data_IF_401601351279
#
_entry.id   IF_401601351279
#
_cell.length_a   1.000
_cell.length_b   1.000
_cell.length_c   1.000
_cell.angle_alpha   90.00
_cell.angle_beta   90.00
_cell.angle_gamma   90.00
#
_symmetry.space_group_name_H-M   'P 1'
#
loop_
_entity.id
_entity.type
_entity.pdbx_description
1 polymer ?
#
# COMPACT_ATOMS: atom_id res chain seq x y z
N UNK A 1 -8.03 4.74 -0.47
CA UNK A 1 -7.59 3.47 -0.96
C UNK A 1 -8.10 2.70 -1.85
N UNK A 2 -8.42 2.51 -3.27
CA UNK A 2 -9.53 2.39 -4.11
C UNK A 2 -8.74 0.65 -4.51
N UNK A 3 -9.75 -0.62 -4.41
CA UNK A 3 -8.76 -1.57 -4.94
C UNK A 3 -9.41 -2.02 -6.42
N UNK A 4 -8.78 -2.88 -6.93
CA UNK A 4 -8.74 -3.82 -8.36
C UNK A 4 -10.32 -4.25 -8.20
N UNK A 5 -11.25 -4.53 -6.78
CA UNK A 5 -12.44 -4.79 -7.37
C UNK A 5 -13.44 -4.22 -6.82
N UNK A 6 -13.19 -2.80 -6.65
CA UNK A 6 -13.58 -1.55 -6.30
C UNK A 6 -14.20 -0.85 -7.72
N UNK A 7 -14.20 -1.57 -8.98
CA UNK A 7 -14.50 -0.97 -10.10
C UNK A 7 -15.86 -1.95 -10.81
N UNK A 8 -16.33 -2.82 -9.75
CA UNK A 8 -17.42 -3.41 -9.90
C UNK A 8 -18.70 -2.33 -9.17
N UNK A 9 -18.40 -1.08 -8.59
CA UNK A 9 -18.96 -0.87 -8.21
C UNK A 9 -19.78 0.17 -8.62
N UNK A 10 -21.37 0.89 -8.45
CA UNK A 10 -21.84 2.02 -9.46
C UNK A 10 -20.92 3.28 -9.59
N UNK A 11 -21.06 3.73 -10.83
CA UNK A 11 -20.11 4.46 -11.94
C UNK A 11 -19.54 5.45 -10.78
N UNK A 12 -21.03 6.40 -10.60
CA UNK A 12 -20.94 7.54 -9.59
C UNK A 12 -20.07 7.43 -8.66
N UNK A 13 -19.87 6.25 -8.04
CA UNK A 13 -19.60 6.29 -6.63
C UNK A 13 -17.80 5.76 -6.55
N UNK A 14 -17.65 5.06 -8.11
CA UNK A 14 -15.95 5.10 -8.86
C UNK A 14 -15.70 6.44 -8.75
N UNK A 15 -16.36 6.99 -9.93
CA UNK A 15 -15.65 8.45 -10.30
C UNK A 15 -15.69 9.20 -8.87
N UNK A 16 -16.59 9.53 -7.91
CA UNK A 16 -16.19 9.98 -6.88
C UNK A 16 -14.87 9.70 -5.63
N UNK A 17 -14.75 8.17 -5.48
CA UNK A 17 -13.63 8.14 -4.99
C UNK A 17 -12.14 8.35 -6.01
N UNK A 18 -12.56 8.30 -7.32
CA UNK A 18 -11.48 8.71 -7.52
C UNK A 18 -10.88 10.20 -8.47
N UNK A 19 -11.85 11.14 -7.77
CA UNK A 19 -12.03 12.61 -7.79
C UNK A 19 -11.09 13.19 -6.35
N UNK A 20 -11.59 12.52 -5.31
CA UNK A 20 -10.63 12.25 -3.91
C UNK A 20 -9.30 12.97 -3.54
N UNK A 21 -8.97 11.88 -4.57
CA UNK A 21 -7.59 12.52 -4.59
C UNK A 21 -6.80 13.66 -5.05
N UNK A 22 -7.44 13.68 -6.21
CA UNK A 22 -7.09 14.80 -6.65
C UNK A 22 -7.40 16.53 -5.59
N UNK A 23 -8.96 16.53 -4.61
CA UNK A 23 -8.77 17.11 -4.15
C UNK A 23 -8.17 17.40 -2.39
N UNK A 24 -7.67 15.73 -2.22
CA UNK A 24 -6.52 15.88 -1.26
C UNK A 24 -5.34 16.03 -1.49
N UNK A 25 -4.70 15.85 -2.48
CA UNK A 25 -3.16 16.43 -3.24
C UNK A 25 -2.67 18.02 -3.22
N UNK A 26 -4.12 18.84 -3.62
CA UNK A 26 -3.84 19.64 -3.93
C UNK A 26 -3.92 20.54 -2.64
N UNK A 27 -4.70 20.19 -1.67
CA UNK A 27 -5.13 20.87 -0.54
C UNK A 27 -3.94 20.65 0.20
N UNK A 28 -3.56 19.58 0.46
CA UNK A 28 -2.86 18.54 1.88
C UNK A 28 -1.53 18.44 1.35
N UNK A 29 -0.90 18.14 -0.35
CA UNK A 29 0.37 17.68 -0.26
C UNK A 29 1.51 19.18 0.28
N UNK A 30 0.94 20.43 0.00
CA UNK A 30 2.35 21.38 0.28
C UNK A 30 2.09 21.33 2.20
N UNK A 31 0.85 20.70 2.67
CA UNK A 31 1.54 21.03 4.33
C UNK A 31 2.69 19.39 4.39
N UNK A 32 2.31 18.55 3.88
CA UNK A 32 2.94 17.23 3.88
C UNK A 32 4.18 17.75 3.59
N UNK A 33 4.07 18.17 2.04
CA UNK A 33 6.26 18.60 1.94
C UNK A 33 6.72 19.25 2.81
N UNK A 34 6.38 20.31 3.71
CA UNK A 34 6.36 21.24 4.74
C UNK A 34 6.57 20.18 5.56
N UNK A 35 5.95 18.87 6.13
CA UNK A 35 6.25 18.37 7.14
C UNK A 35 7.69 16.86 6.79
N UNK A 36 8.42 17.23 5.63
CA UNK A 36 9.39 16.51 5.32
C UNK A 36 8.22 15.33 4.88
N UNK A 37 7.32 14.83 4.73
CA UNK A 37 6.60 13.83 4.17
C UNK A 37 6.69 13.40 2.76
N UNK A 38 7.13 11.60 2.38
CA UNK A 38 7.88 11.66 1.14
C UNK A 38 6.22 10.46 0.55
N UNK A 39 5.58 11.44 -0.48
CA UNK A 39 4.68 10.31 -0.95
C UNK A 39 5.06 9.32 -1.83
N UNK A 40 4.74 8.04 -1.82
CA UNK A 40 4.57 6.46 -3.16
C UNK A 40 3.51 6.58 -3.17
N UNK A 41 3.56 5.83 -4.28
CA UNK A 41 1.89 4.50 -4.39
C UNK A 41 2.28 3.46 -5.04
N UNK A 42 1.87 2.46 -4.34
CA UNK A 42 1.53 0.92 -5.06
C UNK A 42 0.54 0.86 -5.70
N UNK A 43 -0.10 0.05 -6.71
CA UNK A 43 -0.66 -0.14 -7.39
C UNK A 43 -0.91 0.24 -8.92
N UNK A 44 -1.75 -0.51 -9.33
CA UNK A 44 -2.04 -0.12 -11.23
C UNK A 44 -2.62 1.30 -11.52
N UNK A 45 -1.97 2.19 -11.98
CA UNK A 45 -2.48 3.44 -12.22
C UNK A 45 -2.28 3.97 -13.67
N UNK A 46 -2.30 2.91 -14.44
CA UNK A 46 -2.85 2.80 -15.66
C UNK A 46 -4.54 3.26 -16.43
N UNK A 47 -5.11 2.87 -14.52
CA UNK A 47 -6.52 3.04 -14.88
C UNK A 47 -6.96 4.33 -14.36
N UNK A 48 -6.18 5.03 -13.54
CA UNK A 48 -6.78 6.10 -12.91
C UNK A 48 -7.07 7.58 -14.44
N UNK A 49 -7.82 7.81 -13.97
CA UNK A 49 -8.07 9.28 -14.62
C UNK A 49 -7.01 10.63 -14.67
N UNK A 50 -7.14 10.64 -16.07
CA UNK A 50 -5.54 11.34 -16.35
C UNK A 50 -5.10 12.90 -14.83
N UNK A 51 -6.41 13.32 -14.87
CA UNK A 51 -6.27 14.53 -13.64
C UNK A 51 -5.83 14.04 -12.40
N UNK A 52 -6.38 12.33 -12.09
CA UNK A 52 -5.69 11.73 -10.68
C UNK A 52 -4.40 11.45 -10.85
N UNK A 53 -4.20 10.66 -11.89
CA UNK A 53 -2.66 10.77 -12.50
C UNK A 53 -1.55 12.18 -12.05
N UNK A 54 -2.10 12.85 -12.91
CA UNK A 54 -1.23 14.21 -13.08
C UNK A 54 -0.95 14.65 -11.98
N UNK A 55 -2.01 14.56 -10.79
CA UNK A 55 -1.85 14.99 -9.35
C UNK A 55 -1.23 14.35 -8.44
N UNK A 56 -0.91 12.92 -8.94
CA UNK A 56 -0.50 12.26 -7.63
C UNK A 56 1.35 11.70 -8.33
N UNK A 57 1.36 12.41 -9.58
CA UNK A 57 2.54 12.03 -10.12
C UNK A 57 3.46 13.60 -9.86
N UNK A 58 2.87 14.55 -9.58
CA UNK A 58 2.82 15.54 -9.08
C UNK A 58 3.67 16.10 -7.45
N UNK A 59 2.66 14.96 -6.97
CA UNK A 59 2.88 15.05 -5.37
C UNK A 59 3.60 14.06 -4.96
N UNK A 60 4.19 13.15 -5.91
CA UNK A 60 5.58 12.12 -5.60
C UNK A 60 6.74 12.82 -5.90
N UNK A 61 6.70 13.80 -6.70
CA UNK A 61 7.67 14.56 -7.43
C UNK A 61 8.30 15.39 -6.76
N UNK A 62 7.26 16.10 -6.22
CA UNK A 62 7.45 17.71 -5.08
C UNK A 62 8.33 17.07 -3.97
N UNK A 63 7.68 15.71 -3.12
CA UNK A 63 8.15 15.19 -2.63
C UNK A 63 9.19 13.99 -2.16
N UNK A 64 9.93 14.00 -3.23
CA UNK A 64 11.07 13.12 -3.61
C UNK A 64 12.22 12.69 -2.58
N UNK A 65 12.65 14.25 -2.51
CA UNK A 65 13.75 14.36 -1.69
C UNK A 65 13.22 14.66 -0.38
N UNK A 66 12.35 13.73 0.56
CA UNK A 66 11.26 13.79 1.42
C UNK A 66 12.26 12.57 2.32
N UNK A 67 12.45 12.90 3.24
CA UNK A 67 13.23 12.00 4.51
C UNK A 67 12.56 11.45 5.54
N UNK A 68 11.28 12.12 5.98
CA UNK A 68 10.29 11.60 6.92
C UNK A 68 9.59 10.76 6.74
N UNK A 69 8.44 10.44 7.09
CA UNK A 69 6.92 9.69 7.06
C UNK A 69 7.06 9.64 5.64
N UNK A 70 6.88 8.01 5.54
CA UNK A 70 6.74 7.96 3.54
C UNK A 70 5.18 7.31 4.13
N UNK A 71 4.14 8.48 3.34
CA UNK A 71 2.66 8.02 2.66
C UNK A 71 2.35 7.04 1.99
N UNK A 72 2.66 5.77 1.73
CA UNK A 72 2.27 5.27 0.89
C UNK A 72 0.74 4.90 0.10
N UNK A 73 0.43 5.66 -0.92
CA UNK A 73 -1.02 5.16 -1.27
C UNK A 73 -1.35 4.04 -2.02
N UNK A 74 -2.32 3.12 -1.72
CA UNK A 74 -2.64 1.54 -3.11
C UNK A 74 -3.67 2.39 -3.28
N UNK A 75 -3.72 2.61 -4.89
CA UNK A 75 -4.30 2.88 -5.57
C UNK A 75 -4.55 2.06 -6.96
N UNK A 76 -5.80 1.91 -6.94
CA UNK A 76 -6.41 0.18 -7.84
C UNK A 76 -5.24 -0.69 -7.62
N UNK A 77 -5.28 -0.96 -6.30
CA UNK A 77 -4.11 -2.04 -5.89
C UNK A 77 -5.06 -3.23 -5.21
N UNK A 78 -4.36 -4.06 -5.54
CA UNK A 78 -4.69 -5.81 -4.91
C UNK A 78 -3.82 -6.76 -5.30
N UNK A 79 -3.29 -7.76 -4.20
CA UNK A 79 -2.26 -8.60 -3.88
C UNK A 79 -1.99 -9.10 -4.86
N UNK A 80 -3.21 -9.70 -5.09
CA UNK A 80 -3.22 -10.66 -6.35
C UNK A 80 -2.20 -10.90 -7.66
N UNK A 81 -3.12 -9.24 -7.88
CA UNK A 81 -3.08 -8.81 -9.63
C UNK A 81 -1.21 -8.29 -9.18
N UNK A 82 -0.66 -8.34 -8.06
CA UNK A 82 1.05 -7.30 -7.59
C UNK A 82 1.45 -9.08 -7.77
N UNK A 83 1.24 -9.71 -7.18
CA UNK A 83 2.27 -11.11 -7.24
C UNK A 83 2.01 -11.98 -8.73
N UNK A 84 1.24 -12.09 -9.33
CA UNK A 84 0.73 -12.47 -10.92
C UNK A 84 1.86 -11.32 -11.60
N UNK A 85 1.68 -10.19 -11.84
CA UNK A 85 2.88 -9.12 -12.28
C UNK A 85 4.21 -8.97 -11.93
N UNK A 86 4.12 -9.37 -10.52
CA UNK A 86 5.75 -9.99 -10.28
C UNK A 86 6.09 -11.62 -11.07
N UNK A 87 5.26 -12.17 -10.79
CA UNK A 87 5.82 -13.88 -11.68
C UNK A 87 5.98 -13.55 -12.89
N UNK A 88 5.21 -12.43 -13.94
CA UNK A 88 5.44 -12.45 -15.12
C UNK A 88 6.86 -11.77 -15.19
N UNK A 89 7.04 -10.81 -14.73
CA UNK A 89 8.60 -10.08 -14.49
C UNK A 89 9.62 -10.97 -14.48
N UNK A 90 9.66 -11.91 -13.69
CA UNK A 90 10.78 -13.19 -13.21
C UNK A 90 10.67 -13.96 -14.52
N UNK A 91 9.61 -14.14 -14.82
CA UNK A 91 9.57 -15.20 -15.80
C UNK A 91 10.13 -14.88 -17.54
N UNK A 92 9.87 -13.66 -17.60
CA UNK A 92 10.77 -12.46 -18.90
C UNK A 92 12.39 -12.80 -18.35
N UNK A 93 12.61 -12.23 -17.42
CA UNK A 93 13.41 -12.63 -17.02
C UNK A 93 14.57 -13.79 -17.18
N UNK A 94 14.09 -14.87 -16.67
CA UNK A 94 14.21 -16.05 -17.11
C UNK A 94 14.15 -16.95 -18.32
N UNK A 95 13.25 -16.18 -19.06
CA UNK A 95 13.18 -16.39 -21.01
C UNK A 95 14.27 -16.08 -21.64
N UNK A 96 14.88 -14.55 -20.87
CA UNK A 96 15.79 -13.81 -21.43
C UNK A 96 17.43 -14.36 -20.97
N UNK A 97 17.41 -15.51 -19.93
CA UNK A 97 18.84 -15.68 -19.95
C UNK A 97 19.54 -15.09 -18.92
N UNK A 98 19.08 -14.24 -18.67
CA UNK A 98 19.15 -12.89 -17.05
C UNK A 98 19.45 -13.79 -16.19
N UNK A 99 18.21 -14.59 -15.51
CA UNK A 99 18.16 -15.13 -14.13
C UNK A 99 17.37 -16.51 -14.74
N UNK A 100 18.18 -17.79 -13.40
CA UNK A 100 18.66 -19.10 -13.73
C UNK A 100 17.18 -19.39 -12.73
N UNK A 101 15.97 -20.22 -13.37
CA UNK A 101 14.75 -20.41 -12.61
C UNK A 101 15.04 -20.50 -10.72
N UNK A 102 16.43 -21.81 -10.61
CA UNK A 102 16.63 -22.43 -9.56
C UNK A 102 16.98 -20.94 -8.73
N UNK A 103 17.29 -19.85 -8.98
CA UNK A 103 17.49 -18.24 -7.58
C UNK A 103 16.69 -17.80 -7.68
N UNK A 104 15.35 -18.18 -8.08
CA UNK A 104 14.23 -17.54 -7.37
C UNK A 104 14.10 -17.98 -6.01
N UNK A 105 13.93 -16.87 -5.17
CA UNK A 105 13.81 -17.16 -3.57
C UNK A 105 12.58 -16.18 -3.39
N UNK A 106 12.53 -15.72 -1.58
CA UNK A 106 11.58 -15.02 -1.34
C UNK A 106 12.21 -13.62 -1.58
N UNK A 107 13.10 -13.27 -1.56
CA UNK A 107 14.11 -11.91 -1.75
C UNK A 107 14.07 -11.33 -3.38
N UNK A 108 14.01 -12.36 -3.88
CA UNK A 108 13.94 -12.13 -5.65
C UNK A 108 12.58 -11.92 -5.94
N UNK A 109 11.52 -12.68 -5.24
CA UNK A 109 9.84 -12.28 -5.27
C UNK A 109 9.55 -11.16 -4.39
N UNK A 110 10.02 -10.58 -3.42
CA UNK A 110 10.02 -9.82 -2.34
C UNK A 110 10.05 -8.20 -3.50
N UNK A 111 11.65 -8.69 -4.21
CA UNK A 111 12.15 -7.56 -5.00
C UNK A 111 11.55 -6.69 -6.73
N UNK A 112 10.25 -7.76 -6.60
CA UNK A 112 9.72 -7.75 -7.94
C UNK A 112 7.83 -7.64 -7.37
N UNK A 113 7.79 -7.28 -6.20
CA UNK A 113 6.55 -6.47 -5.71
C UNK A 113 6.73 -5.36 -5.67
N UNK A 114 5.53 -4.41 -5.77
CA UNK A 114 5.13 -2.92 -6.67
C UNK A 114 5.29 -2.71 -4.70
N UNK A 115 5.62 -3.12 -3.71
CA UNK A 115 6.59 -2.65 -2.31
C UNK A 115 8.32 -2.15 -2.58
N UNK A 116 8.93 -2.90 -3.69
CA UNK A 116 10.09 -2.30 -3.68
C UNK A 116 10.72 -1.38 -3.49
N UNK A 117 9.78 -0.28 -4.42
CA UNK A 117 10.08 1.04 -4.06
C UNK A 117 10.20 1.54 -2.60
N UNK A 118 9.46 0.69 -1.85
CA UNK A 118 9.82 1.07 -0.09
C UNK A 118 11.07 0.58 -0.06
N UNK A 119 12.17 0.97 1.09
CA UNK A 119 12.96 0.83 2.22
C UNK A 119 12.69 -0.34 2.60
N UNK A 120 13.28 -1.18 2.34
CA UNK A 120 13.70 -2.93 3.07
C UNK A 120 13.19 -3.21 4.40
N UNK A 121 12.85 -1.68 5.13
CA UNK A 121 12.43 -2.16 6.67
C UNK A 121 11.28 -2.00 6.28
N UNK A 122 10.69 -1.45 5.36
CA UNK A 122 9.30 -0.40 4.99
C UNK A 122 8.35 -1.78 4.31
N UNK A 123 8.69 -2.43 3.51
CA UNK A 123 8.38 -3.39 2.80
C UNK A 123 7.12 -3.81 3.46
N UNK A 124 7.28 -4.66 3.84
CA UNK A 124 6.42 -5.32 5.20
C UNK A 124 5.39 -4.69 6.55
N UNK A 125 4.80 -4.55 6.28
CA UNK A 125 4.15 -3.91 7.89
C UNK A 125 4.05 -4.41 8.81
N UNK A 126 4.31 -3.74 9.94
CA UNK A 126 4.34 -4.52 11.36
C UNK A 126 2.73 -4.68 12.07
N UNK A 127 2.20 -4.32 11.53
CA UNK A 127 1.00 -3.84 11.77
C UNK A 127 -0.09 -3.57 11.18
N UNK A 128 -1.18 -4.21 10.74
CA UNK A 128 -2.57 -3.53 10.19
C UNK A 128 -3.50 -3.24 10.42
N UNK A 129 -4.17 -2.10 10.14
CA UNK A 129 -5.30 -1.63 10.92
C UNK A 129 -6.35 -1.85 10.19
N UNK A 130 -7.93 -2.42 10.44
CA UNK A 130 -8.52 -2.47 9.51
C UNK A 130 -10.02 -1.88 10.57
N UNK A 131 -10.77 -1.05 10.24
CA UNK A 131 -11.91 -0.26 10.46
C UNK A 131 -13.26 -1.14 10.44
N UNK A 132 -14.54 -0.47 10.55
CA UNK A 132 -16.02 -0.48 10.35
C UNK A 132 -16.01 -2.83 10.65
N UNK A 133 -15.46 -3.25 11.85
CA UNK A 133 -15.50 -4.24 12.25
C UNK A 133 -15.07 -5.57 12.06
N UNK A 134 -14.81 -5.31 10.34
CA UNK A 134 -14.46 -6.45 9.28
C UNK A 134 -13.02 -7.39 9.43
N UNK A 135 -13.14 -8.56 9.72
CA UNK A 135 -12.27 -9.46 9.87
C UNK A 135 -11.82 -9.71 8.93
N UNK A 136 -10.54 -9.06 8.03
CA UNK A 136 -10.36 -9.66 6.79
C UNK A 136 -9.17 -8.58 6.20
N UNK A 137 -8.14 -9.14 5.49
CA UNK A 137 -7.59 -8.23 4.50
C UNK A 137 -7.89 -7.44 3.39
N UNK A 138 -9.47 -8.36 2.48
CA UNK A 138 -9.74 -8.22 1.54
C UNK A 138 -8.22 -7.87 -0.27
N UNK A 139 -7.49 -9.29 0.10
CA UNK A 139 -6.42 -9.21 -1.15
C UNK A 139 -5.89 -7.42 -1.04
N UNK A 140 -5.67 -6.72 0.26
CA UNK A 140 -4.19 -6.05 1.16
C UNK A 140 -3.29 -6.64 1.22
N UNK A 141 -2.15 -6.44 0.67
CA UNK A 141 -1.00 -7.09 0.94
C UNK A 141 -0.45 -8.45 1.27
N UNK A 142 -1.11 -9.41 1.04
CA UNK A 142 -0.91 -10.65 1.32
C UNK A 142 0.18 -11.42 1.22
N UNK A 143 0.94 -11.21 0.51
CA UNK A 143 2.32 -11.57 0.35
C UNK A 143 3.09 -11.15 1.98
N UNK A 144 3.42 -9.11 1.91
CA UNK A 144 4.07 -8.78 2.72
C UNK A 144 3.19 -8.59 4.18
N UNK A 145 2.16 -9.17 4.39
CA UNK A 145 1.23 -9.26 5.82
C UNK A 145 1.29 -11.03 6.60
N UNK A 146 2.07 -11.23 6.12
CA UNK A 146 2.19 -12.90 6.15
C UNK A 146 2.99 -12.92 8.02
N UNK A 147 3.75 -11.97 8.27
CA UNK A 147 3.73 -12.06 9.93
C UNK A 147 3.44 -10.66 10.64
N UNK A 148 2.46 -9.97 9.46
CA UNK A 148 1.68 -8.61 10.54
C UNK A 148 1.06 -9.07 11.35
N UNK A 149 0.63 -8.47 12.70
CA UNK A 149 -0.04 -8.43 13.62
C UNK A 149 -1.37 -7.35 13.09
N UNK A 150 -2.62 -8.00 13.65
CA UNK A 150 -3.85 -7.52 12.98
C UNK A 150 -4.62 -6.90 13.67
N UNK A 151 -4.77 -5.98 13.75
CA UNK A 151 -5.87 -4.79 14.83
C UNK A 151 -7.05 -4.27 13.79
N UNK A 152 -8.10 -4.93 14.13
CA UNK A 152 -9.49 -4.84 13.90
C UNK A 152 -10.65 -4.01 14.93
N UNK A 153 -11.30 -2.86 14.60
CA UNK A 153 -11.80 -2.68 15.03
C UNK A 153 -13.27 -2.00 15.14
N UNK A 154 -14.47 -2.16 15.36
CA UNK A 154 -15.78 -1.53 15.21
C UNK A 154 -15.70 -0.45 14.75
N UNK A 155 -15.13 0.58 15.21
CA UNK A 155 -15.26 2.32 14.73
C UNK A 155 -14.88 2.28 13.07
N UNK A 156 -15.78 3.01 12.70
CA UNK A 156 -16.16 3.60 11.35
C UNK A 156 -14.71 4.57 11.24
N UNK A 157 -14.27 4.68 9.74
CA UNK A 157 -12.94 5.49 9.09
C UNK A 157 -13.47 6.76 9.54
N UNK A 158 -14.19 7.67 9.19
CA UNK A 158 -14.79 8.74 9.43
C UNK A 158 -14.44 9.21 10.74
N UNK A 159 -14.66 8.05 11.86
CA UNK A 159 -14.42 8.56 13.32
C UNK A 159 -13.18 7.88 14.13
N UNK A 160 -12.41 7.50 12.90
CA UNK A 160 -11.12 6.92 13.43
C UNK A 160 -9.76 8.20 13.26
N UNK A 161 -9.43 8.36 14.79
CA UNK A 161 -9.00 9.50 15.31
C UNK A 161 -7.44 9.29 15.69
N UNK A 162 -7.09 10.25 16.12
CA UNK A 162 -5.76 10.16 16.68
C UNK A 162 -5.62 9.20 17.77
N UNK A 163 -6.55 9.22 18.54
CA UNK A 163 -6.95 7.95 19.91
C UNK A 163 -7.18 6.98 19.55
N UNK A 164 -8.12 6.60 18.67
CA UNK A 164 -8.23 5.15 17.67
C UNK A 164 -6.44 4.61 17.32
N UNK A 165 -5.86 5.60 16.62
CA UNK A 165 -4.41 5.05 16.41
C UNK A 165 -3.59 4.80 17.74
N UNK A 166 -3.77 5.68 18.47
CA UNK A 166 -2.55 5.50 19.66
C UNK A 166 -3.52 4.08 20.04
N UNK A 167 -4.35 3.47 20.47
CA UNK A 167 -5.17 2.32 21.09
C UNK A 167 -4.80 0.92 20.50
N UNK A 168 -4.95 0.93 18.80
CA UNK A 168 -4.15 0.29 17.65
C UNK A 168 -2.80 0.16 18.32
N UNK A 169 -1.68 1.34 18.43
CA UNK A 169 0.11 1.12 18.32
C UNK A 169 -0.14 0.49 19.92
N UNK A 170 -0.89 0.90 20.84
CA UNK A 170 -0.78 0.36 22.59
C UNK A 170 -1.17 -1.52 22.48
N UNK A 171 -2.43 -1.81 21.55
CA UNK A 171 -2.74 -2.97 21.11
C UNK A 171 -1.50 -4.28 20.77
N UNK A 172 -0.50 -3.52 19.85
CA UNK A 172 0.08 -3.91 18.73
C UNK A 172 1.76 -4.19 19.85
N UNK A 173 1.83 -3.25 21.27
CA UNK A 173 3.04 -3.40 22.05
C UNK A 173 2.61 -4.09 22.95
N UNK A 174 1.56 -4.60 22.88
CA UNK A 174 1.20 -6.14 23.77
C UNK A 174 1.69 -7.48 23.31
N UNK A 175 1.66 -7.22 21.64
CA UNK A 175 1.81 -8.60 21.31
C UNK A 175 3.19 -9.05 21.30
N UNK A 176 3.31 -10.49 21.53
CA UNK A 176 4.84 -11.29 21.65
C UNK A 176 4.95 -12.03 20.38
N UNK A 177 5.99 -11.02 19.21
CA UNK A 177 5.84 -11.43 17.73
C UNK A 177 7.42 -12.81 18.00
N UNK A 178 6.99 -13.85 17.74
CA UNK A 178 7.89 -14.86 17.71
C UNK A 178 8.35 -15.37 16.38
N UNK A 179 7.88 -15.10 15.49
CA UNK A 179 8.04 -15.37 13.86
C UNK A 179 8.36 -16.98 14.04
N UNK A 180 7.66 -17.81 14.39
CA UNK A 180 8.05 -19.14 14.35
C UNK A 180 9.21 -19.27 15.90
N UNK A 181 9.72 -18.70 16.29
CA UNK A 181 10.08 -19.31 17.85
C UNK A 181 8.92 -19.70 18.38
N UNK A 182 9.24 -20.50 20.00
CA UNK A 182 9.05 -20.77 21.36
C UNK A 182 8.80 -19.49 21.98
#
# INVERSE_FOLDING_TARGET
AFSTENWSRPQDEVKFIMNLPVEFFNKYVPELDKNNVRILTIGDNSRLPKETLDALEKAVEQTKHNSGLILNFALNYGGRAEIVSAVQAIAKEVEAGKLSPEAIDEDLIAKHLMTDKLPYLYRDPDLIIRTSGELRLSNFLPWQSAYSELYFTDVFWPDFDHQGLRQAISDYNKRHRRFGGV
#
